data_IF_124563970299
#
_entry.id   IF_124563970299
#
_cell.length_a   1.000
_cell.length_b   1.000
_cell.length_c   1.000
_cell.angle_alpha   90.00
_cell.angle_beta   90.00
_cell.angle_gamma   90.00
#
_symmetry.space_group_name_H-M   'P 1'
#
loop_
_entity.id
_entity.type
_entity.pdbx_description
1 polymer ?
#
# COMPACT_ATOMS: atom_id res chain seq x y z
N UNK A 1 -17.25 -2.39 3.14
CA UNK A 1 -16.49 -3.61 3.31
C UNK A 1 -15.51 -4.23 2.38
N UNK A 2 -14.32 -4.36 2.46
CA UNK A 2 -13.62 -5.08 1.48
C UNK A 2 -13.84 -6.83 2.03
N UNK A 3 -14.25 -7.14 1.50
CA UNK A 3 -14.83 -8.64 1.23
C UNK A 3 -13.22 -9.57 0.99
N UNK A 4 -13.98 -10.79 0.87
CA UNK A 4 -12.28 -11.89 0.75
C UNK A 4 -11.94 -11.89 -0.87
N UNK A 5 -13.31 -11.86 -1.30
CA UNK A 5 -13.01 -11.92 -2.84
C UNK A 5 -12.38 -10.35 -3.16
N UNK A 6 -13.15 -9.30 -2.73
CA UNK A 6 -12.59 -8.22 -2.92
C UNK A 6 -10.59 -8.43 -3.13
N UNK A 7 -10.25 -8.82 -1.90
CA UNK A 7 -8.81 -9.38 -1.25
C UNK A 7 -8.08 -9.93 -2.62
N UNK A 8 -8.76 -10.99 -2.78
CA UNK A 8 -8.47 -11.77 -4.25
C UNK A 8 -8.02 -11.29 -5.42
N UNK A 9 -9.13 -10.40 -5.62
CA UNK A 9 -8.79 -9.44 -7.17
C UNK A 9 -7.82 -8.51 -7.01
N UNK A 10 -7.70 -7.64 -6.02
CA UNK A 10 -6.82 -7.26 -5.66
C UNK A 10 -5.41 -7.66 -6.11
N UNK A 11 -5.27 -8.78 -5.31
CA UNK A 11 -3.96 -9.93 -4.79
C UNK A 11 -3.52 -9.78 -6.55
N UNK A 12 -4.54 -10.47 -7.46
CA UNK A 12 -4.12 -10.98 -8.68
C UNK A 12 -4.02 -9.76 -9.34
N UNK A 13 -5.02 -8.67 -9.75
CA UNK A 13 -4.52 -7.86 -10.59
C UNK A 13 -3.25 -6.74 -9.99
N UNK A 14 -3.19 -6.88 -8.90
CA UNK A 14 -1.87 -6.43 -8.37
C UNK A 14 -0.41 -7.11 -8.92
N UNK A 15 -0.48 -8.56 -8.60
CA UNK A 15 0.75 -9.69 -8.54
C UNK A 15 0.96 -9.72 -10.60
N UNK A 16 0.37 -8.97 -11.63
CA UNK A 16 -0.03 -9.12 -12.66
C UNK A 16 0.49 -7.80 -13.41
N UNK A 17 0.55 -6.78 -12.38
CA UNK A 17 0.07 -5.31 -13.48
C UNK A 17 1.90 -4.88 -12.99
N UNK A 18 2.35 -4.01 -13.87
CA UNK A 18 3.69 -3.39 -14.12
C UNK A 18 2.98 -1.98 -13.24
N UNK A 19 3.67 -1.12 -12.43
CA UNK A 19 3.06 0.27 -11.91
C UNK A 19 4.75 0.97 -12.18
N UNK A 20 4.23 1.88 -12.89
CA UNK A 20 5.24 3.15 -12.71
C UNK A 20 5.68 3.37 -10.85
N UNK A 21 6.71 3.39 -11.11
CA UNK A 21 7.05 3.48 -9.51
C UNK A 21 8.22 4.73 -9.22
N UNK A 22 7.97 5.43 -8.25
CA UNK A 22 8.91 6.47 -8.21
C UNK A 22 9.26 6.32 -6.68
N UNK A 23 10.96 7.00 -6.67
CA UNK A 23 11.09 7.09 -5.18
C UNK A 23 10.46 7.67 -3.83
N UNK A 24 9.81 6.88 -2.60
CA UNK A 24 9.60 7.68 -1.62
C UNK A 24 9.98 8.55 -1.49
N UNK A 25 9.49 9.71 -0.96
CA UNK A 25 10.12 10.99 -0.52
C UNK A 25 10.36 10.89 1.20
N UNK A 26 9.58 10.02 2.01
CA UNK A 26 9.56 9.88 3.52
C UNK A 26 10.36 8.79 3.72
N UNK A 27 11.36 8.35 3.24
CA UNK A 27 11.96 7.03 3.97
C UNK A 27 12.97 7.11 4.30
N UNK A 28 13.55 9.00 4.59
CA UNK A 28 14.66 9.10 5.27
C UNK A 28 14.55 8.77 6.55
N UNK A 29 15.74 8.20 6.98
CA UNK A 29 16.00 8.46 8.45
C UNK A 29 15.62 7.01 9.02
N UNK A 30 14.39 6.20 8.39
CA UNK A 30 14.19 4.69 8.98
C UNK A 30 14.66 3.50 8.21
N UNK A 31 14.89 4.12 7.12
CA UNK A 31 15.36 2.63 6.04
C UNK A 31 16.42 2.97 5.66
N UNK A 32 17.33 1.49 5.19
CA UNK A 32 18.53 1.40 4.92
C UNK A 32 19.02 1.90 3.87
N UNK A 33 17.49 1.26 2.92
CA UNK A 33 17.67 1.51 1.12
C UNK A 33 16.42 2.53 0.82
N UNK A 34 16.21 2.69 -0.16
CA UNK A 34 15.21 3.27 -1.10
C UNK A 34 14.27 2.88 -0.97
N UNK A 35 12.95 3.35 -1.39
CA UNK A 35 11.52 2.62 -0.79
C UNK A 35 11.02 3.03 -2.60
N UNK A 36 10.24 2.13 -3.32
CA UNK A 36 9.83 2.60 -4.51
C UNK A 36 8.19 2.68 -3.94
N UNK A 37 7.17 3.14 -4.84
CA UNK A 37 6.00 3.25 -4.53
C UNK A 37 4.98 3.77 -5.54
N UNK A 38 3.66 3.39 -5.82
CA UNK A 38 3.03 3.77 -7.00
C UNK A 38 1.53 4.11 -6.38
N UNK A 39 1.35 5.56 -5.80
CA UNK A 39 -0.20 5.65 -5.39
C UNK A 39 -0.99 5.08 -6.55
N UNK A 40 -2.03 4.71 -5.72
CA UNK A 40 -3.38 4.15 -6.41
C UNK A 40 -4.97 4.91 -6.23
N UNK A 41 -4.64 5.38 -4.89
CA UNK A 41 -5.94 6.06 -4.52
C UNK A 41 -5.00 7.16 -3.40
N UNK A 42 -6.06 8.22 -3.19
CA UNK A 42 -5.55 8.80 -2.24
C UNK A 42 -6.96 10.15 -2.58
N UNK A 43 -7.05 10.61 -0.97
CA UNK A 43 -7.74 11.83 -0.79
C UNK A 43 -7.65 13.04 -0.47
N UNK A 44 -7.73 13.86 -0.86
CA UNK A 44 -7.30 15.28 -0.33
C UNK A 44 -8.76 16.06 -0.57
N UNK A 45 -8.37 16.89 -1.26
CA UNK A 45 -9.20 18.17 -1.70
C UNK A 45 -10.23 17.23 -2.48
N UNK A 46 -10.17 16.29 -3.33
CA UNK A 46 -10.38 15.21 -4.09
C UNK A 46 -10.61 13.70 -3.95
N UNK A 47 -11.45 13.09 -4.25
CA UNK A 47 -10.84 11.37 -4.59
C UNK A 47 -10.10 11.39 -5.84
N UNK A 48 -9.08 10.95 -5.84
CA UNK A 48 -7.68 10.28 -6.81
C UNK A 48 -8.19 8.86 -7.00
N UNK A 49 -8.44 8.30 -8.00
CA UNK A 49 -7.86 6.71 -8.51
C UNK A 49 -7.38 6.89 -9.80
N UNK A 50 -6.65 6.14 -9.49
CA UNK A 50 -5.47 6.08 -10.72
C UNK A 50 -6.19 4.88 -11.79
N UNK A 51 -7.57 5.48 -12.65
CA UNK A 51 -8.04 4.53 -12.95
C UNK A 51 -7.61 3.57 -14.25
N UNK A 52 -6.36 4.45 -14.82
CA UNK A 52 -5.50 4.21 -16.30
C UNK A 52 -4.67 2.31 -15.72
N UNK A 53 -4.73 2.77 -14.52
CA UNK A 53 -3.88 1.24 -13.98
C UNK A 53 -4.27 0.06 -13.55
N UNK A 54 -5.80 0.23 -13.94
CA UNK A 54 -6.67 -0.51 -13.07
C UNK A 54 -7.59 -1.31 -14.37
N UNK A 55 -8.17 -2.59 -14.23
CA UNK A 55 -9.07 -3.24 -14.81
C UNK A 55 -10.49 -2.61 -13.98
N UNK A 56 -11.69 -3.07 -14.56
CA UNK A 56 -12.77 -2.12 -14.59
C UNK A 56 -13.48 -2.73 -12.94
N UNK A 57 -12.81 -4.05 -12.49
CA UNK A 57 -13.51 -4.77 -11.23
C UNK A 57 -12.37 -4.02 -10.63
N UNK A 58 -11.28 -3.46 -10.38
CA UNK A 58 -10.79 -3.22 -9.67
C UNK A 58 -10.76 -1.82 -9.18
N UNK A 59 -10.89 -0.94 -10.43
CA UNK A 59 -11.77 0.46 -9.93
C UNK A 59 -13.09 0.31 -9.26
N UNK A 60 -13.56 -0.31 -9.02
CA UNK A 60 -14.85 -0.47 -8.77
C UNK A 60 -14.66 -0.93 -7.31
N UNK A 61 -13.52 -1.16 -6.57
CA UNK A 61 -13.61 -2.46 -5.20
C UNK A 61 -13.00 -0.49 -4.92
N UNK A 62 -11.82 0.10 -5.61
CA UNK A 62 -11.25 1.40 -5.44
C UNK A 62 -12.31 2.20 -4.91
N UNK A 63 -13.32 2.77 -5.60
CA UNK A 63 -14.43 3.43 -5.49
C UNK A 63 -15.33 3.68 -4.16
N UNK A 64 -14.83 2.41 -3.37
CA UNK A 64 -15.19 1.86 -1.86
C UNK A 64 -15.25 3.13 -1.31
N UNK A 65 -15.49 3.63 -0.62
CA UNK A 65 -15.78 4.65 0.57
C UNK A 65 -15.04 4.61 1.77
N UNK A 66 -14.88 3.23 2.20
CA UNK A 66 -14.48 2.89 3.15
C UNK A 66 -12.54 2.67 2.58
N UNK A 67 -12.36 2.80 1.62
CA UNK A 67 -11.00 2.55 1.37
C UNK A 67 -10.68 4.06 0.71
N UNK A 68 -9.41 4.71 2.07
CA UNK A 68 -9.10 5.97 1.90
C UNK A 68 -7.99 6.65 1.41
N UNK A 69 -6.93 5.20 0.90
CA UNK A 69 -5.84 5.36 0.19
C UNK A 69 -5.26 3.72 0.40
N UNK A 70 -4.60 4.12 -0.86
CA UNK A 70 -3.85 3.08 -1.13
C UNK A 70 -2.55 2.75 -2.15
N UNK A 71 -2.01 2.07 -1.92
CA UNK A 71 -0.75 2.45 -2.42
C UNK A 71 0.47 0.83 -2.81
N UNK A 72 0.83 0.83 -3.83
CA UNK A 72 1.90 0.00 -4.28
C UNK A 72 2.97 -0.02 -3.82
N UNK A 73 3.57 -0.90 -2.98
CA UNK A 73 5.28 -0.70 -2.55
C UNK A 73 6.08 -1.52 -2.90
N UNK A 74 7.17 -1.60 -3.27
CA UNK A 74 8.43 -2.15 -3.68
C UNK A 74 10.15 -1.80 -3.01
N UNK A 75 10.02 -3.32 -2.06
CA UNK A 75 11.48 -2.92 -1.19
C UNK A 75 12.70 -3.85 -1.85
N UNK A 76 13.61 -3.49 -2.32
CA UNK A 76 14.45 -4.62 -2.44
C UNK A 76 15.32 -5.38 -1.45
N UNK A 77 15.93 -6.26 -1.90
CA UNK A 77 16.21 -7.01 -1.35
C UNK A 77 17.10 -6.71 -0.28
N UNK A 78 17.31 -7.14 1.10
CA UNK A 78 17.73 -6.34 2.54
C UNK A 78 17.50 -4.99 2.96
N UNK A 79 16.47 -4.22 2.17
CA UNK A 79 15.40 -3.26 3.03
C UNK A 79 15.31 -3.56 4.60
N UNK A 80 15.82 -2.70 5.58
CA UNK A 80 15.43 -2.94 6.64
C UNK A 80 14.74 -1.47 7.47
N UNK A 81 13.55 -1.81 7.64
CA UNK A 81 13.18 0.04 8.01
C UNK A 81 13.15 -0.22 9.77
N UNK A 82 13.45 0.58 10.20
CA UNK A 82 13.99 0.80 12.00
C UNK A 82 12.32 1.17 12.21
N UNK A 83 11.91 0.84 13.42
CA UNK A 83 10.54 1.28 14.30
C UNK A 83 10.51 2.57 13.90
N UNK A 84 9.32 2.81 13.29
CA UNK A 84 8.69 3.92 13.21
C UNK A 84 7.61 4.10 13.27
N UNK A 85 6.74 5.49 13.15
CA UNK A 85 5.26 5.56 13.19
C UNK A 85 4.78 6.51 11.66
N UNK A 86 4.04 6.35 11.26
CA UNK A 86 3.60 7.09 9.73
C UNK A 86 2.95 8.22 10.08
N UNK A 87 3.40 9.29 10.20
CA UNK A 87 2.60 10.57 10.46
C UNK A 87 1.84 11.06 9.30
N UNK A 88 0.24 10.65 10.06
CA UNK A 88 -0.83 11.00 9.25
C UNK A 88 -2.12 10.90 9.89
N UNK A 89 -3.01 11.42 9.48
CA UNK A 89 -4.73 11.41 10.27
C UNK A 89 -5.41 9.58 10.04
N UNK A 90 -4.65 8.95 9.13
CA UNK A 90 -5.18 8.02 8.89
C UNK A 90 -4.87 7.03 9.75
N UNK A 91 -3.43 6.94 10.51
CA UNK A 91 -2.91 6.04 11.63
C UNK A 91 -3.98 5.90 12.89
N UNK A 92 -4.57 6.96 12.73
CA UNK A 92 -5.43 6.56 14.55
C UNK A 92 -6.81 5.96 14.25
N UNK A 93 -7.71 6.32 13.41
CA UNK A 93 -8.87 5.90 13.24
C UNK A 93 -8.96 4.62 11.86
N UNK A 94 -8.37 4.22 11.20
CA UNK A 94 -8.12 3.38 10.47
C UNK A 94 -7.66 2.45 10.11
N UNK A 95 -8.20 1.01 10.05
CA UNK A 95 -7.02 -0.42 9.77
C UNK A 95 -6.30 -0.28 8.97
N UNK A 96 -5.08 -0.73 8.45
CA UNK A 96 -4.64 -0.56 7.46
C UNK A 96 -4.76 -2.50 7.25
N UNK A 97 -4.80 -2.28 5.90
CA UNK A 97 -4.52 -3.86 5.24
C UNK A 97 -3.30 -3.76 4.60
N UNK A 98 -2.28 -4.88 5.00
CA UNK A 98 -1.51 -5.28 3.69
C UNK A 98 -1.65 -6.73 2.81
N UNK A 99 -1.27 -6.44 1.75
CA UNK A 99 -1.84 -7.67 0.68
C UNK A 99 -0.30 -7.71 0.10
N UNK A 100 0.57 -8.92 0.76
CA UNK A 100 1.97 -9.40 0.55
C UNK A 100 1.62 -10.34 -1.02
N UNK A 101 2.78 -9.35 -2.10
CA UNK A 101 2.56 -10.09 -3.08
C UNK A 101 3.88 -11.39 -3.94
N UNK A 102 4.74 -10.56 -3.46
CA UNK A 102 5.98 -11.52 -3.82
C UNK A 102 6.77 -11.38 -2.51
N UNK A 103 6.92 -12.14 -1.63
CA UNK A 103 7.57 -12.19 -0.17
C UNK A 103 8.05 -12.92 -0.57
N UNK A 104 10.13 -12.90 0.34
CA UNK A 104 10.36 -13.86 0.60
C UNK A 104 10.20 -14.73 2.28
N UNK A 105 10.85 -15.67 2.03
CA UNK A 105 10.35 -16.93 3.42
C UNK A 105 11.06 -15.87 4.56
N UNK A 106 12.09 -14.54 4.45
CA UNK A 106 13.06 -14.16 5.52
C UNK A 106 12.45 -12.85 5.56
N UNK A 107 11.26 -12.29 5.09
CA UNK A 107 10.17 -11.54 5.11
C UNK A 107 9.54 -11.19 6.09
N UNK A 108 9.28 -10.26 7.64
CA UNK A 108 8.55 -9.98 8.15
C UNK A 108 8.42 -8.78 8.66
N UNK A 109 7.41 -8.74 9.49
CA UNK A 109 7.00 -7.77 9.98
C UNK A 109 6.72 -7.20 11.37
N UNK A 110 7.17 -6.61 12.62
CA UNK A 110 7.39 -6.62 13.78
C UNK A 110 6.36 -5.29 14.19
N UNK A 111 5.37 -5.68 14.73
CA UNK A 111 3.88 -4.72 15.13
C UNK A 111 4.37 -3.90 16.98
N UNK A 112 4.85 -3.22 17.06
CA UNK A 112 4.78 -2.93 18.79
C UNK A 112 3.14 -2.37 18.72
N UNK A 113 2.46 -2.78 19.97
CA UNK A 113 1.18 -2.72 20.69
C UNK A 113 0.94 -1.11 20.55
N UNK A 114 0.10 -0.76 20.06
CA UNK A 114 -0.18 0.34 20.55
C UNK A 114 -1.05 0.79 21.54
N UNK A 115 -1.25 0.44 21.91
CA UNK A 115 -1.90 0.38 22.52
C UNK A 115 -2.50 1.33 22.72
#
# INVERSE_FOLDING_TARGET
MLTKDNLKELYKWASQSKFPLKKAPTTVGYSNKDIYICGLKYIRKNINIRKSLMTESVYNIMKNDEILYAVYSRFSGGTILKPHKDPDVYSDRYKRVQIPLDVTKDFYMVWKGEN
#
